data_IF_296299294426
#
_entry.id   IF_296299294426
#
_cell.length_a   1.000
_cell.length_b   1.000
_cell.length_c   1.000
_cell.angle_alpha   90.00
_cell.angle_beta   90.00
_cell.angle_gamma   90.00
#
_symmetry.space_group_name_H-M   'P 1'
#
loop_
_entity.id
_entity.type
_entity.pdbx_description
1 polymer ?
#
# COMPACT_ATOMS: atom_id res chain seq x y z
N UNK A 1 -5.92 -11.37 -2.34
CA UNK A 1 -6.25 -10.73 -1.15
C UNK A 1 -4.87 -9.86 -0.66
N UNK A 2 -5.36 -8.48 -0.50
CA UNK A 2 -4.31 -7.36 -0.05
C UNK A 2 -5.14 -6.57 1.14
N UNK A 3 -4.13 -6.50 2.10
CA UNK A 3 -4.68 -6.12 3.09
C UNK A 3 -3.37 -4.97 4.14
N UNK A 4 -3.89 -4.33 4.60
CA UNK A 4 -3.07 -3.01 4.94
C UNK A 4 -3.55 -3.19 6.63
N UNK A 5 -2.79 -3.00 7.95
CA UNK A 5 -3.29 -2.58 9.05
C UNK A 5 -2.23 -2.06 9.72
N UNK A 6 -2.44 -1.09 10.38
CA UNK A 6 -1.85 -0.51 11.83
C UNK A 6 -1.65 -1.26 12.89
N UNK A 7 -0.65 -0.99 13.68
CA UNK A 7 -0.58 -1.82 14.97
C UNK A 7 -1.56 -0.52 16.05
N UNK A 8 -1.28 -0.72 17.03
CA UNK A 8 -2.28 -0.49 18.10
C UNK A 8 -2.12 0.87 18.32
N UNK A 9 -0.80 1.55 18.52
CA UNK A 9 -0.44 2.91 18.35
C UNK A 9 0.24 3.56 16.80
N UNK A 10 -0.49 2.93 15.95
CA UNK A 10 -0.21 3.69 14.96
C UNK A 10 0.98 3.72 13.90
N UNK A 11 2.20 3.18 14.86
CA UNK A 11 3.31 3.32 14.31
C UNK A 11 3.93 2.42 13.32
N UNK A 12 3.34 1.48 13.24
CA UNK A 12 3.58 0.24 12.21
C UNK A 12 2.39 0.11 11.32
N UNK A 13 3.08 -0.08 10.24
CA UNK A 13 1.74 -0.91 9.41
C UNK A 13 2.79 -2.37 8.31
N UNK A 14 1.43 -3.03 8.67
CA UNK A 14 1.65 -4.29 8.17
C UNK A 14 0.72 -4.31 6.81
N UNK A 15 1.96 -5.36 5.67
CA UNK A 15 0.79 -5.22 4.45
C UNK A 15 0.43 -6.70 3.96
N UNK A 16 -0.27 -7.16 3.58
CA UNK A 16 -0.51 -8.71 3.91
C UNK A 16 -1.00 -9.19 2.66
N UNK A 17 -0.84 -10.44 2.22
CA UNK A 17 -1.09 -10.75 1.30
C UNK A 17 -1.05 -12.23 0.67
N UNK A 18 -1.99 -13.03 -0.29
CA UNK A 18 -1.87 -14.12 -0.70
C UNK A 18 -1.00 -13.70 -1.54
N UNK A 19 -0.95 -15.48 -2.30
CA UNK A 19 -0.29 -15.13 -3.88
C UNK A 19 -1.08 -14.26 -4.62
N UNK A 20 -2.19 -14.78 -4.74
CA UNK A 20 -2.73 -13.61 -5.98
C UNK A 20 -2.55 -12.29 -6.00
N UNK A 21 -2.66 -11.60 -3.96
CA UNK A 21 -2.91 -10.65 -3.83
C UNK A 21 -1.22 -10.30 -4.17
N UNK A 22 -0.35 -10.42 -4.30
CA UNK A 22 0.56 -10.02 -3.84
C UNK A 22 0.90 -9.79 -5.25
N UNK A 23 0.66 -11.00 -6.55
CA UNK A 23 1.15 -10.81 -7.98
C UNK A 23 0.22 -9.13 -8.42
N UNK A 24 -1.07 -9.52 -8.02
CA UNK A 24 -2.41 -7.61 -8.31
C UNK A 24 -1.32 -6.61 -7.75
N UNK A 25 -0.79 -6.42 -6.54
CA UNK A 25 0.11 -5.28 -5.95
C UNK A 25 1.40 -5.10 -6.81
N UNK A 26 2.24 -6.18 -7.31
CA UNK A 26 3.23 -6.11 -8.05
C UNK A 26 2.48 -5.16 -9.87
N UNK A 27 1.51 -5.85 -10.16
CA UNK A 27 0.92 -5.19 -11.46
C UNK A 27 0.34 -3.75 -11.13
N UNK A 28 -0.01 -3.33 -9.72
CA UNK A 28 -0.36 -2.32 -9.61
C UNK A 28 0.57 -1.03 -9.54
N UNK A 29 1.90 -1.44 -9.02
CA UNK A 29 2.94 -0.44 -8.88
C UNK A 29 3.53 -0.61 -10.21
N UNK A 30 3.79 -1.27 -11.16
CA UNK A 30 4.34 -1.00 -12.54
C UNK A 30 3.37 -0.09 -13.13
N UNK A 31 2.02 -0.42 -13.10
CA UNK A 31 0.82 0.66 -13.63
C UNK A 31 1.52 1.94 -13.14
N UNK A 32 1.54 2.25 -11.85
CA UNK A 32 1.92 3.82 -11.70
C UNK A 32 3.26 4.19 -11.93
N UNK A 33 4.07 2.91 -12.10
CA UNK A 33 5.60 3.65 -12.79
C UNK A 33 5.34 4.28 -14.36
N UNK A 34 4.60 3.03 -15.07
CA UNK A 34 4.85 3.56 -16.38
C UNK A 34 3.85 4.72 -16.56
N UNK A 35 2.99 4.97 -15.84
CA UNK A 35 1.97 6.68 -15.88
C UNK A 35 2.37 7.41 -15.50
N UNK A 36 3.35 7.29 -14.35
CA UNK A 36 3.83 8.45 -13.73
C UNK A 36 2.72 9.17 -13.05
N UNK A 37 1.86 7.94 -12.15
CA UNK A 37 0.25 8.14 -11.50
C UNK A 37 0.33 8.10 -10.21
N UNK A 38 -0.64 7.72 -9.70
CA UNK A 38 -1.14 7.41 -8.63
C UNK A 38 -2.16 6.38 -8.59
N UNK A 39 -2.27 5.80 -7.45
CA UNK A 39 -3.72 4.83 -7.23
C UNK A 39 -4.38 4.65 -5.58
N UNK A 40 -5.93 4.59 -6.07
CA UNK A 40 -6.30 4.36 -4.50
C UNK A 40 -6.39 3.00 -4.30
N UNK A 41 -6.04 2.55 -3.26
CA UNK A 41 -6.94 1.01 -2.88
C UNK A 41 -7.73 1.51 -1.72
N UNK A 42 -9.21 0.54 -2.16
CA UNK A 42 -9.87 0.97 -1.07
C UNK A 42 -10.75 -0.64 -0.53
N UNK A 43 -11.23 -0.52 0.81
CA UNK A 43 -11.49 -1.50 1.13
C UNK A 43 -13.08 -1.99 0.45
N UNK A 44 -13.31 -2.99 -0.17
CA UNK A 44 -14.28 -3.60 -0.85
C UNK A 44 -14.14 -3.54 -2.32
N UNK A 45 -13.32 -2.97 -2.65
CA UNK A 45 -12.54 -2.89 -4.30
C UNK A 45 -11.36 -3.86 -4.22
N UNK A 46 -10.08 -3.17 -4.29
CA UNK A 46 -8.73 -4.03 -4.03
C UNK A 46 -8.30 -4.39 -2.72
N UNK A 47 -8.83 -3.70 -1.61
CA UNK A 47 -8.62 -4.15 -0.06
C UNK A 47 -9.45 -5.13 0.59
N UNK A 48 -9.35 -6.29 1.14
CA UNK A 48 -9.56 -7.07 2.10
C UNK A 48 -10.13 -6.59 3.32
N UNK A 49 -10.91 -7.17 3.97
CA UNK A 49 -11.71 -6.52 5.63
C UNK A 49 -11.28 -7.79 6.01
N UNK A 50 -11.01 -9.04 5.61
CA UNK A 50 -11.10 -10.60 6.20
C UNK A 50 -9.64 -10.44 7.30
N UNK A 51 -10.44 -11.08 8.19
CA UNK A 51 -9.46 -11.29 9.39
C UNK A 51 -8.46 -12.48 9.35
N UNK A 52 -7.33 -12.21 9.39
CA UNK A 52 -6.24 -13.17 8.91
C UNK A 52 -5.54 -13.40 10.36
N UNK A 53 -5.76 -12.72 11.79
CA UNK A 53 -4.77 -12.93 12.80
C UNK A 53 -5.61 -12.47 14.19
N UNK A 54 -5.24 -12.58 15.40
CA UNK A 54 -6.20 -12.45 16.62
C UNK A 54 -5.35 -11.17 17.08
N UNK A 55 -4.99 -10.36 16.47
CA UNK A 55 -4.36 -9.35 16.90
C UNK A 55 -5.07 -7.86 16.97
N UNK A 56 -5.01 -6.97 17.78
CA UNK A 56 -5.65 -5.76 17.61
C UNK A 56 -5.05 -4.88 16.89
N UNK A 57 -4.33 -5.03 15.54
CA UNK A 57 -4.23 -4.40 14.18
C UNK A 57 -5.38 -3.66 13.52
N UNK A 58 -5.41 -2.16 13.16
CA UNK A 58 -6.73 -1.56 12.76
C UNK A 58 -6.73 -1.80 11.46
N UNK A 59 -7.39 -2.17 10.65
CA UNK A 59 -7.37 -2.37 9.40
C UNK A 59 -7.47 -0.69 8.42
N UNK A 60 -6.84 -1.11 7.63
CA UNK A 60 -6.91 0.41 6.96
C UNK A 60 -7.51 0.36 5.80
N UNK A 61 -8.60 1.24 5.69
CA UNK A 61 -9.62 1.50 4.69
C UNK A 61 -9.36 2.05 3.27
N UNK A 62 -8.32 2.89 3.92
CA UNK A 62 -7.87 3.20 2.14
C UNK A 62 -6.19 4.03 2.43
N UNK A 63 -5.79 3.32 1.24
CA UNK A 63 -4.70 3.52 0.67
C UNK A 63 -4.34 4.43 -0.52
N UNK A 64 -3.27 5.01 -0.30
CA UNK A 64 -3.00 6.08 -1.80
C UNK A 64 -1.49 5.39 -1.75
N UNK A 65 -1.21 5.28 -3.33
CA UNK A 65 -0.12 4.93 -3.50
C UNK A 65 0.61 6.06 -4.67
N UNK A 66 1.72 6.56 -4.46
CA UNK A 66 1.93 7.42 -5.47
C UNK A 66 3.25 7.25 -5.82
N UNK A 67 3.65 7.48 -6.99
CA UNK A 67 5.06 7.16 -7.99
C UNK A 67 5.39 8.91 -7.72
N UNK A 68 6.61 9.18 -7.63
CA UNK A 68 7.08 10.22 -8.16
C UNK A 68 8.75 9.92 -8.54
N UNK A 69 8.38 10.69 -9.28
CA UNK A 69 9.93 10.68 -10.53
C UNK A 69 10.77 11.38 -9.60
N UNK A 70 11.85 10.89 -9.77
CA UNK A 70 13.15 11.40 -9.01
C UNK A 70 13.45 12.94 -9.39
N UNK A 71 13.30 13.58 -10.86
CA UNK A 71 13.18 14.32 -10.97
C UNK A 71 12.04 15.79 -10.19
N UNK A 72 11.23 15.10 -9.71
CA UNK A 72 10.30 15.98 -8.82
C UNK A 72 10.69 15.91 -7.68
N UNK A 73 11.20 15.11 -6.67
CA UNK A 73 11.69 14.71 -5.33
C UNK A 73 12.89 15.87 -5.03
N UNK A 74 13.53 16.08 -6.43
CA UNK A 74 15.07 16.58 -5.99
C UNK A 74 15.57 16.15 -5.45
N UNK A 75 16.75 16.94 -4.89
CA UNK A 75 17.84 16.42 -3.99
C UNK A 75 17.40 16.52 -2.72
N UNK A 76 16.45 16.99 -1.94
CA UNK A 76 15.82 17.10 -0.39
C UNK A 76 15.95 15.71 -0.08
N UNK A 77 15.59 14.43 -1.02
CA UNK A 77 15.46 13.42 -0.47
C UNK A 77 16.85 13.12 -0.06
N UNK A 78 18.26 13.38 -0.96
CA UNK A 78 19.17 12.74 -0.56
C UNK A 78 20.38 13.36 0.84
N UNK A 79 19.60 14.23 1.42
CA UNK A 79 20.13 15.11 2.53
C UNK A 79 21.29 14.25 3.49
N UNK A 80 20.26 12.80 3.27
CA UNK A 80 21.57 11.71 4.35
C UNK A 80 22.58 11.14 3.70
#
# INVERSE_FOLDING_TARGET
MIKFETDSNGEGVEIIFDSNGIDEFIAYLQSIKKENDHLHLLVGNELSEEKVSDNENTNVKHVKIVYLPRSWIRWTSFAN
#
